data_IF_453954122091
#
_entry.id   IF_453954122091
#
_cell.length_a   1.000
_cell.length_b   1.000
_cell.length_c   1.000
_cell.angle_alpha   90.00
_cell.angle_beta   90.00
_cell.angle_gamma   90.00
#
_symmetry.space_group_name_H-M   'P 1'
#
loop_
_entity.id
_entity.type
_entity.pdbx_description
1 polymer ?
#
# COMPACT_ATOMS: atom_id res chain seq x y z
N UNK A 1 32.64 -4.30 0.90
CA UNK A 1 32.30 -3.00 0.54
C UNK A 1 31.87 -3.47 -0.71
N UNK A 2 30.72 -3.89 -1.00
CA UNK A 2 30.73 -3.70 -2.70
C UNK A 2 29.68 -2.85 -2.96
N UNK A 3 30.08 -2.07 -4.51
CA UNK A 3 29.60 -0.67 -4.90
C UNK A 3 28.41 -1.38 -6.10
N UNK A 4 27.11 -0.04 -5.80
CA UNK A 4 25.83 -0.42 -5.86
C UNK A 4 25.82 -0.57 -7.11
N UNK A 5 26.77 -0.84 -8.35
CA UNK A 5 27.28 -1.50 -9.64
C UNK A 5 26.81 -3.14 -9.45
N UNK A 6 27.34 -3.41 -9.00
CA UNK A 6 27.80 -5.04 -8.54
C UNK A 6 26.39 -5.68 -7.83
N UNK A 7 25.52 -4.85 -7.32
CA UNK A 7 23.82 -5.69 -7.02
C UNK A 7 22.80 -5.21 -8.30
N UNK A 8 23.13 -4.31 -8.84
CA UNK A 8 22.20 -4.52 -10.23
C UNK A 8 22.75 -5.18 -11.30
N UNK A 9 23.50 -5.99 -11.31
CA UNK A 9 24.03 -7.39 -12.26
C UNK A 9 23.48 -8.60 -11.55
N UNK A 10 22.98 -8.94 -10.27
CA UNK A 10 22.64 -10.34 -9.50
C UNK A 10 21.15 -9.98 -9.62
N UNK A 11 20.03 -8.82 -9.83
CA UNK A 11 18.38 -8.89 -9.96
C UNK A 11 18.58 -9.10 -11.66
N UNK A 12 18.47 -10.35 -11.99
CA UNK A 12 17.99 -10.66 -13.13
C UNK A 12 16.59 -10.10 -13.40
N UNK A 13 15.76 -9.85 -13.87
CA UNK A 13 14.65 -9.08 -14.10
C UNK A 13 13.88 -10.19 -14.58
N UNK A 14 13.67 -10.71 -13.87
CA UNK A 14 12.90 -12.17 -13.59
C UNK A 14 11.55 -11.66 -14.57
N UNK A 15 11.09 -11.89 -15.34
CA UNK A 15 9.30 -12.13 -15.95
C UNK A 15 9.04 -12.84 -15.00
N UNK A 16 8.05 -12.50 -14.62
CA UNK A 16 6.80 -12.60 -13.91
C UNK A 16 7.32 -14.01 -13.58
N UNK A 17 7.57 -14.70 -12.53
CA UNK A 17 7.47 -16.03 -12.44
C UNK A 17 6.25 -16.57 -12.10
N UNK A 18 5.63 -17.27 -13.56
CA UNK A 18 4.37 -17.71 -13.78
C UNK A 18 3.64 -18.53 -12.59
N UNK A 19 4.90 -18.84 -11.64
CA UNK A 19 4.53 -20.13 -10.45
C UNK A 19 5.28 -19.59 -9.56
N UNK A 20 5.38 -18.86 -8.62
CA UNK A 20 5.76 -19.16 -7.37
C UNK A 20 5.91 -20.36 -6.86
N UNK A 21 4.54 -21.46 -6.84
CA UNK A 21 5.33 -23.02 -6.62
C UNK A 21 5.65 -23.72 -7.43
N UNK A 22 6.24 -23.11 -9.18
CA UNK A 22 6.54 -24.35 -9.50
C UNK A 22 8.17 -23.62 -8.82
N UNK A 23 8.44 -22.82 -8.24
CA UNK A 23 9.62 -22.61 -7.84
C UNK A 23 10.29 -23.69 -6.36
N UNK A 24 9.10 -24.19 -5.81
CA UNK A 24 8.63 -25.50 -4.93
C UNK A 24 8.61 -26.89 -5.61
N UNK A 25 8.57 -26.87 -6.43
CA UNK A 25 8.35 -27.64 -7.52
C UNK A 25 9.46 -28.78 -7.63
N UNK A 26 9.40 -29.88 -6.51
CA UNK A 26 10.61 -31.22 -6.30
C UNK A 26 11.66 -31.45 -7.22
N UNK A 27 11.83 -31.35 -8.09
CA UNK A 27 12.61 -31.21 -9.16
C UNK A 27 13.37 -30.32 -9.43
N UNK A 28 13.58 -28.93 -8.67
CA UNK A 28 14.44 -27.65 -8.84
C UNK A 28 15.16 -27.80 -7.82
N UNK A 29 16.55 -27.77 -8.04
CA UNK A 29 18.09 -27.66 -7.21
C UNK A 29 17.38 -26.67 -6.49
N UNK A 30 17.74 -26.50 -4.69
CA UNK A 30 17.68 -26.15 -4.12
C UNK A 30 18.63 -24.86 -4.35
N UNK A 31 17.64 -23.71 -4.28
CA UNK A 31 18.24 -21.97 -4.60
C UNK A 31 19.13 -21.78 -2.76
N UNK A 32 20.42 -21.36 -2.80
CA UNK A 32 21.16 -21.56 -1.87
C UNK A 32 20.52 -19.51 -1.99
N UNK A 33 20.63 -19.48 -0.82
CA UNK A 33 20.65 -17.83 -0.79
C UNK A 33 21.48 -17.49 0.63
N UNK A 34 22.07 -16.21 1.10
CA UNK A 34 22.55 -15.82 2.39
C UNK A 34 21.61 -15.16 3.26
N UNK A 35 20.58 -14.46 2.34
CA UNK A 35 19.76 -13.65 3.30
C UNK A 35 17.90 -13.38 2.10
N UNK A 36 17.39 -13.06 3.37
CA UNK A 36 16.21 -13.35 2.54
C UNK A 36 15.52 -11.19 3.32
N UNK A 37 15.22 -10.59 2.21
CA UNK A 37 14.73 -9.26 2.20
C UNK A 37 12.82 -9.22 2.26
N UNK A 38 12.81 -8.78 3.11
CA UNK A 38 11.20 -8.63 3.21
C UNK A 38 10.62 -7.14 2.90
N UNK A 39 10.18 -6.77 1.78
CA UNK A 39 9.46 -5.18 1.81
C UNK A 39 8.21 -5.19 1.25
N UNK A 40 7.72 -3.77 1.38
CA UNK A 40 6.35 -4.07 0.82
C UNK A 40 6.19 -3.98 -0.94
N UNK A 41 4.91 -4.33 -1.57
CA UNK A 41 5.24 -4.17 -2.92
C UNK A 41 4.44 -2.97 -3.17
N UNK A 42 5.41 -2.41 -4.02
CA UNK A 42 4.38 -0.91 -4.52
C UNK A 42 2.98 -1.20 -5.28
N UNK A 43 1.93 -0.43 -5.65
CA UNK A 43 0.92 -0.87 -6.26
C UNK A 43 1.19 -0.93 -7.93
N UNK A 44 2.27 -0.76 -8.47
CA UNK A 44 2.39 -1.45 -10.03
C UNK A 44 2.93 -2.59 -9.56
N UNK A 45 3.64 -3.15 -8.73
CA UNK A 45 4.20 -4.59 -8.69
C UNK A 45 3.09 -5.50 -8.27
N UNK A 46 2.02 -5.05 -7.35
CA UNK A 46 0.63 -5.37 -7.22
C UNK A 46 0.12 -5.86 -9.13
N UNK A 47 -0.53 -4.80 -9.33
CA UNK A 47 -0.64 -4.73 -10.98
C UNK A 47 -0.16 -5.98 -11.81
N UNK A 48 0.95 -5.84 -11.49
CA UNK A 48 1.69 -6.85 -12.45
C UNK A 48 1.94 -8.34 -12.02
N UNK A 49 1.53 -8.48 -11.06
CA UNK A 49 1.15 -9.80 -10.19
C UNK A 49 0.26 -10.45 -10.35
N UNK A 50 -1.26 -9.27 -10.80
CA UNK A 50 -2.78 -9.73 -10.96
C UNK A 50 -3.25 -9.92 -12.42
N UNK A 51 -4.27 -11.02 -12.29
CA UNK A 51 -4.75 -11.50 -13.39
C UNK A 51 -5.77 -10.67 -13.92
N UNK A 52 -6.30 -9.80 -13.26
CA UNK A 52 -7.30 -8.47 -13.38
C UNK A 52 -7.90 -8.16 -12.13
N UNK A 53 -8.96 -7.01 -12.00
CA UNK A 53 -9.38 -6.45 -11.14
C UNK A 53 -10.72 -7.01 -10.74
N UNK A 54 -10.81 -7.08 -9.05
CA UNK A 54 -12.25 -7.49 -8.63
C UNK A 54 -12.92 -6.30 -8.62
N UNK A 55 -14.18 -5.96 -9.27
CA UNK A 55 -14.71 -4.59 -9.39
C UNK A 55 -16.04 -5.15 -7.59
N UNK A 56 -16.62 -6.43 -7.93
CA UNK A 56 -17.78 -6.90 -6.87
C UNK A 56 -17.74 -7.66 -5.55
N UNK A 57 -18.04 -7.27 -4.54
CA UNK A 57 -17.72 -7.88 -3.52
C UNK A 57 -18.62 -9.77 -3.26
N UNK A 58 -19.41 -9.72 -4.60
CA UNK A 58 -20.14 -10.92 -4.55
C UNK A 58 -18.69 -12.09 -4.73
N UNK A 59 -19.27 -13.47 -4.28
CA UNK A 59 -18.28 -14.64 -4.47
C UNK A 59 -19.43 -15.62 -5.14
N UNK A 60 -19.95 -16.23 -4.68
CA UNK A 60 -20.91 -17.30 -5.71
C UNK A 60 -22.46 -16.68 -5.99
N UNK A 61 -22.86 -17.22 -7.00
CA UNK A 61 -24.43 -16.84 -6.89
C UNK A 61 -25.17 -18.45 -6.26
N UNK A 62 -25.80 -17.68 -5.48
CA UNK A 62 -26.74 -18.48 -4.62
C UNK A 62 -27.41 -19.51 -5.69
N UNK A 63 -27.78 -19.45 -6.56
CA UNK A 63 -29.00 -20.68 -7.40
C UNK A 63 -27.69 -21.60 -8.37
N UNK A 64 -26.34 -21.32 -8.64
CA UNK A 64 -25.97 -21.96 -9.73
C UNK A 64 -24.82 -22.48 -8.89
N UNK A 65 -24.19 -21.74 -7.66
CA UNK A 65 -23.24 -22.31 -6.79
C UNK A 65 -21.86 -22.30 -8.09
N UNK A 66 -22.01 -21.10 -8.86
CA UNK A 66 -20.91 -20.49 -9.45
C UNK A 66 -20.29 -19.33 -9.43
N UNK A 67 -18.74 -19.17 -9.20
CA UNK A 67 -18.26 -17.70 -9.09
C UNK A 67 -18.77 -17.07 -9.63
N UNK A 68 -19.48 -15.67 -9.04
CA UNK A 68 -19.95 -14.78 -9.85
C UNK A 68 -18.85 -13.82 -10.67
N UNK A 69 -19.03 -13.13 -11.69
CA UNK A 69 -18.19 -12.30 -12.65
C UNK A 69 -17.86 -11.38 -12.06
N UNK A 70 -16.31 -10.92 -12.17
CA UNK A 70 -15.36 -9.89 -11.77
C UNK A 70 -15.63 -9.66 -9.94
N UNK A 71 -16.19 -10.93 -9.68
CA UNK A 71 -16.78 -11.05 -7.88
C UNK A 71 -15.02 -11.39 -7.65
N UNK A 72 -15.20 -11.74 -6.16
CA UNK A 72 -13.93 -12.25 -5.47
C UNK A 72 -13.88 -13.61 -5.58
N UNK A 73 -14.37 -14.44 -6.12
CA UNK A 73 -14.12 -15.77 -6.54
C UNK A 73 -14.29 -15.71 -8.70
N UNK A 74 -13.98 -14.66 -9.04
CA UNK A 74 -14.27 -14.61 -10.67
C UNK A 74 -13.46 -15.63 -11.07
N UNK A 75 -13.75 -16.75 -12.14
CA UNK A 75 -13.13 -17.46 -12.57
C UNK A 75 -12.13 -17.13 -13.85
N UNK A 76 -12.57 -15.74 -14.53
CA UNK A 76 -11.71 -15.15 -15.50
C UNK A 76 -10.47 -14.55 -14.83
N UNK A 77 -10.63 -14.46 -13.47
CA UNK A 77 -9.46 -13.48 -13.03
C UNK A 77 -8.58 -14.80 -12.08
N UNK A 78 -9.01 -15.99 -11.69
CA UNK A 78 -8.43 -17.08 -10.76
C UNK A 78 -8.17 -18.06 -11.13
N UNK A 79 -8.78 -18.33 -12.43
CA UNK A 79 -9.26 -19.59 -13.47
C UNK A 79 -10.21 -20.55 -12.73
N UNK A 80 -10.46 -21.75 -13.65
CA UNK A 80 -11.84 -22.75 -13.81
C UNK A 80 -11.83 -22.85 -12.48
N UNK A 81 -13.12 -23.63 -12.11
CA UNK A 81 -13.24 -24.26 -10.77
C UNK A 81 -12.81 -25.68 -11.28
N UNK A 82 -13.41 -25.94 -11.88
CA UNK A 82 -12.93 -28.07 -12.75
C UNK A 82 -11.59 -27.72 -14.07
N UNK A 83 -10.84 -29.03 -13.72
CA UNK A 83 -9.46 -28.72 -14.40
C UNK A 83 -10.09 -29.20 -15.95
N UNK A 84 -9.38 -28.01 -16.29
CA UNK A 84 -9.51 -28.32 -18.37
C UNK A 84 -11.24 -27.82 -18.60
N UNK A 85 -11.99 -26.83 -17.90
CA UNK A 85 -13.33 -26.71 -18.21
C UNK A 85 -13.74 -25.20 -17.82
N UNK A 86 -14.28 -24.80 -18.71
CA UNK A 86 -14.36 -23.49 -18.67
C UNK A 86 -15.82 -23.28 -18.10
N UNK A 87 -15.93 -21.88 -17.25
CA UNK A 87 -17.05 -21.53 -16.61
C UNK A 87 -18.52 -21.49 -17.07
N UNK A 88 -18.38 -21.78 -18.68
CA UNK A 88 -19.79 -21.55 -19.34
C UNK A 88 -19.78 -23.29 -19.94
N UNK A 89 -18.82 -24.16 -19.71
CA UNK A 89 -19.00 -25.52 -20.39
C UNK A 89 -18.79 -25.58 -21.55
N UNK A 90 -18.33 -24.84 -22.80
CA UNK A 90 -18.12 -24.86 -23.75
C UNK A 90 -16.89 -25.54 -24.53
N UNK A 91 -15.62 -24.94 -23.73
CA UNK A 91 -14.56 -25.95 -23.63
C UNK A 91 -14.47 -27.01 -22.69
N UNK A 92 -14.69 -28.49 -22.62
CA UNK A 92 -13.88 -29.54 -21.85
C UNK A 92 -12.83 -30.14 -22.16
N UNK A 93 -11.78 -30.36 -21.68
CA UNK A 93 -11.15 -31.72 -21.87
C UNK A 93 -9.97 -31.41 -21.74
N UNK A 94 -8.44 -31.55 -21.83
CA UNK A 94 -6.86 -31.05 -22.23
C UNK A 94 -6.70 -30.88 -23.10
N UNK A 95 -7.60 -30.99 -24.25
CA UNK A 95 -7.52 -30.78 -26.07
C UNK A 95 -7.29 -29.33 -25.98
N UNK A 96 -8.33 -28.69 -25.77
CA UNK A 96 -8.40 -27.11 -25.13
C UNK A 96 -7.52 -26.48 -24.09
N UNK A 97 -6.26 -27.16 -23.40
CA UNK A 97 -5.48 -26.45 -22.93
C UNK A 97 -4.85 -25.11 -23.25
N UNK A 98 -4.72 -24.10 -22.76
CA UNK A 98 -4.48 -23.05 -22.72
C UNK A 98 -5.18 -22.49 -23.65
N UNK A 99 -6.49 -22.29 -24.12
CA UNK A 99 -7.38 -21.87 -25.20
C UNK A 99 -7.87 -20.87 -24.05
N UNK A 100 -7.92 -19.66 -24.44
CA UNK A 100 -9.22 -18.79 -23.50
C UNK A 100 -10.57 -18.61 -24.18
N UNK A 101 -11.52 -19.16 -23.15
CA UNK A 101 -13.29 -19.36 -23.99
C UNK A 101 -13.32 -17.57 -24.37
N UNK A 102 -14.23 -17.68 -25.39
CA UNK A 102 -14.68 -16.56 -26.37
C UNK A 102 -15.52 -16.36 -25.79
N UNK A 103 -16.72 -17.11 -25.13
CA UNK A 103 -18.12 -16.58 -24.50
C UNK A 103 -17.91 -16.27 -23.04
N UNK A 104 -17.05 -16.93 -22.27
CA UNK A 104 -16.64 -16.81 -20.88
C UNK A 104 -15.66 -16.08 -20.68
N UNK A 105 -14.50 -16.54 -21.30
CA UNK A 105 -13.73 -15.49 -20.80
C UNK A 105 -12.46 -16.12 -20.08
N UNK A 106 -13.10 -17.44 -19.79
CA UNK A 106 -12.15 -18.56 -18.36
C UNK A 106 -10.90 -19.24 -19.11
N UNK A 107 -9.71 -19.10 -18.93
CA UNK A 107 -8.49 -19.91 -19.96
C UNK A 107 -8.47 -21.25 -19.10
N UNK A 108 -8.81 -22.63 -19.93
CA UNK A 108 -9.15 -23.98 -19.94
C UNK A 108 -7.67 -24.37 -19.64
N UNK A 109 -7.66 -24.72 -18.01
CA UNK A 109 -6.46 -24.96 -17.37
C UNK A 109 -6.41 -25.69 -16.20
N UNK A 110 -5.72 -26.11 -15.50
CA UNK A 110 -6.22 -26.89 -14.17
C UNK A 110 -6.04 -26.34 -13.00
N UNK A 111 -7.18 -26.13 -12.30
CA UNK A 111 -8.11 -25.57 -11.52
C UNK A 111 -6.90 -25.47 -9.79
N UNK A 112 -5.90 -25.75 -9.75
CA UNK A 112 -5.02 -25.51 -8.87
C UNK A 112 -4.32 -24.10 -9.11
N UNK A 113 -4.41 -23.46 -10.36
CA UNK A 113 -3.93 -22.19 -10.67
C UNK A 113 -4.76 -21.09 -9.68
N UNK A 114 -5.92 -21.76 -9.32
CA UNK A 114 -6.75 -20.81 -8.62
C UNK A 114 -5.99 -20.50 -7.22
N UNK A 115 -4.94 -21.14 -6.40
CA UNK A 115 -4.38 -21.15 -5.54
C UNK A 115 -2.98 -20.17 -5.82
N UNK A 116 -2.29 -19.92 -6.88
CA UNK A 116 -1.40 -19.47 -7.37
C UNK A 116 -2.14 -17.82 -8.08
N UNK A 117 -2.89 -17.41 -8.93
CA UNK A 117 -3.52 -16.58 -9.10
C UNK A 117 -3.51 -15.46 -8.32
N UNK A 118 -3.20 -14.40 -8.55
CA UNK A 118 -3.33 -12.79 -7.87
C UNK A 118 -4.52 -11.72 -8.27
N UNK A 119 -5.37 -11.45 -7.92
CA UNK A 119 -6.11 -10.72 -8.29
C UNK A 119 -6.08 -9.12 -7.71
N UNK A 120 -6.33 -8.22 -8.45
CA UNK A 120 -6.60 -6.46 -7.34
C UNK A 120 -7.37 -6.75 -7.03
N UNK A 121 -7.72 -4.89 -6.07
CA UNK A 121 -8.69 -4.39 -5.61
C UNK A 121 -8.64 -2.72 -5.97
N UNK A 122 -8.48 -2.21 -7.02
CA UNK A 122 -8.68 -0.42 -6.63
C UNK A 122 -9.32 0.27 -5.76
N UNK A 123 -8.52 0.59 -4.41
CA UNK A 123 -8.93 1.57 -3.43
C UNK A 123 -9.81 2.84 -4.47
N UNK A 124 -10.65 3.03 -3.70
CA UNK A 124 -11.55 4.56 -3.55
C UNK A 124 -10.65 5.73 -3.37
N UNK A 125 -9.78 5.76 -2.43
CA UNK A 125 -9.14 6.39 -1.52
C UNK A 125 -7.76 5.81 -1.45
N UNK A 126 -6.86 6.81 -0.71
CA UNK A 126 -5.49 6.13 -0.50
C UNK A 126 -5.39 5.99 1.11
N UNK A 127 -5.14 4.80 1.21
CA UNK A 127 -4.87 3.96 2.78
C UNK A 127 -3.22 4.38 3.45
N UNK A 128 -3.35 4.36 4.81
CA UNK A 128 -2.30 3.89 5.32
C UNK A 128 -2.14 2.96 5.82
N UNK A 129 -0.90 2.49 5.73
CA UNK A 129 -0.59 1.10 6.06
C UNK A 129 -0.58 0.98 7.53
N UNK A 130 -0.89 -0.11 7.91
CA UNK A 130 -1.16 -0.49 9.49
C UNK A 130 0.29 -0.16 10.08
N UNK A 131 1.30 -0.66 9.47
CA UNK A 131 2.21 -1.28 9.75
C UNK A 131 3.71 0.58 10.42
N UNK A 132 3.47 1.74 9.36
CA UNK A 132 3.88 2.76 9.59
C UNK A 132 3.08 3.77 10.33
N UNK A 133 1.14 3.50 10.51
CA UNK A 133 0.47 4.37 11.32
C UNK A 133 0.23 3.31 12.65
N UNK A 134 0.37 2.60 13.05
CA UNK A 134 0.10 1.65 14.16
C UNK A 134 0.84 1.45 14.85
N UNK A 135 1.74 1.28 14.35
CA UNK A 135 3.26 0.77 15.20
C UNK A 135 3.78 1.50 16.47
N UNK A 136 4.35 0.62 16.87
CA UNK A 136 4.95 1.10 18.38
C UNK A 136 6.45 1.72 18.13
N UNK A 137 6.84 2.95 18.32
CA UNK A 137 6.30 4.38 17.68
C UNK A 137 5.80 4.62 16.18
N UNK A 138 4.40 4.98 16.50
CA UNK A 138 4.28 5.33 15.16
C UNK A 138 4.84 5.97 14.21
N UNK A 139 5.50 5.39 13.00
CA UNK A 139 6.79 5.99 11.81
C UNK A 139 5.96 7.04 11.33
N UNK A 140 4.98 7.34 10.74
CA UNK A 140 3.76 8.59 10.58
C UNK A 140 3.68 9.49 11.82
N UNK A 141 3.37 9.20 12.61
CA UNK A 141 3.58 10.20 14.15
C UNK A 141 5.01 10.74 14.04
N UNK A 142 5.87 9.66 14.13
CA UNK A 142 7.62 10.31 14.30
C UNK A 142 7.44 11.68 12.95
N UNK A 143 7.67 11.20 11.88
CA UNK A 143 7.79 11.94 10.91
C UNK A 143 7.21 13.41 11.11
N UNK A 144 6.14 13.42 10.98
CA UNK A 144 5.05 14.46 11.22
C UNK A 144 5.27 15.26 12.29
N UNK A 145 5.71 14.55 13.68
CA UNK A 145 5.63 15.14 15.06
C UNK A 145 4.08 15.44 15.47
N UNK A 146 3.51 14.03 15.32
CA UNK A 146 2.05 13.93 15.29
C UNK A 146 1.69 13.02 16.76
N UNK A 147 0.89 13.08 17.39
CA UNK A 147 0.83 12.11 18.26
C UNK A 147 -0.41 11.12 17.66
N UNK A 148 -0.84 9.43 17.96
CA UNK A 148 -1.49 8.94 17.06
C UNK A 148 -2.69 9.36 17.09
N UNK A 149 -2.97 9.56 18.26
CA UNK A 149 -4.45 10.38 18.79
C UNK A 149 -5.15 11.01 17.64
N UNK A 150 -4.12 11.81 17.47
CA UNK A 150 -4.40 12.84 16.16
C UNK A 150 -4.37 12.74 15.06
N UNK A 151 -3.76 11.58 14.54
CA UNK A 151 -3.28 10.67 13.34
C UNK A 151 -4.83 10.18 12.87
N UNK A 152 -5.51 9.65 14.02
CA UNK A 152 -6.54 8.30 13.85
C UNK A 152 -7.44 9.62 13.63
N UNK A 153 -8.08 10.98 14.11
CA UNK A 153 -9.07 11.26 14.09
C UNK A 153 -8.60 11.81 12.41
N UNK A 154 -7.42 12.27 11.84
CA UNK A 154 -7.37 13.03 10.73
C UNK A 154 -7.96 11.38 9.69
N UNK A 155 -6.70 10.61 9.79
CA UNK A 155 -7.28 9.35 8.79
C UNK A 155 -8.51 8.87 8.93
N UNK A 156 -9.30 8.24 10.33
CA UNK A 156 -10.67 8.29 10.30
C UNK A 156 -11.93 9.12 10.26
N UNK A 157 -11.54 10.30 9.46
CA UNK A 157 -12.33 11.75 8.99
C UNK A 157 -13.39 11.86 9.90
N UNK A 158 -12.69 12.15 10.90
CA UNK A 158 -13.03 13.16 12.54
C UNK A 158 -12.96 14.25 12.43
N UNK A 159 -11.58 14.90 12.19
CA UNK A 159 -11.22 16.05 11.88
C UNK A 159 -10.24 16.46 11.02
N UNK A 160 -10.80 17.73 10.56
CA UNK A 160 -9.72 18.66 9.25
C UNK A 160 -8.19 18.34 9.62
N UNK A 161 -7.09 18.74 9.08
CA UNK A 161 -5.64 18.86 9.22
C UNK A 161 -5.41 20.03 8.39
N UNK A 162 -4.76 21.20 9.14
CA UNK A 162 -4.61 22.33 8.17
C UNK A 162 -2.68 21.85 7.55
N UNK A 163 -3.30 21.82 6.03
CA UNK A 163 -2.11 21.58 5.24
C UNK A 163 -0.97 22.85 4.71
N UNK A 164 -1.58 23.75 4.52
CA UNK A 164 -1.19 25.41 4.04
C UNK A 164 -2.33 26.47 4.95
N UNK A 165 -1.43 26.88 6.29
CA UNK A 165 -2.12 28.17 7.09
C UNK A 165 -2.44 29.41 6.17
N UNK A 166 -2.34 29.48 4.81
CA UNK A 166 -2.42 31.00 4.36
C UNK A 166 -2.45 31.91 4.79
N UNK A 167 -3.76 32.65 4.88
CA UNK A 167 -4.39 34.12 5.61
C UNK A 167 -5.03 33.74 6.46
N UNK A 168 -4.98 32.37 7.03
CA UNK A 168 -6.37 31.81 8.66
C UNK A 168 -5.04 32.08 9.44
N UNK A 169 -5.87 32.47 10.84
CA UNK A 169 -4.86 32.42 12.36
C UNK A 169 -5.07 30.73 12.20
N UNK A 170 -4.31 29.61 11.78
CA UNK A 170 -4.31 28.77 12.02
C UNK A 170 -2.58 27.95 11.46
N UNK A 171 -2.35 27.19 12.38
CA UNK A 171 -0.51 26.71 12.38
C UNK A 171 -1.08 25.70 11.17
N UNK A 172 -0.27 24.66 10.30
CA UNK A 172 0.54 24.40 9.64
C UNK A 172 0.06 22.79 10.76
N UNK A 173 -0.54 21.59 10.25
CA UNK A 173 -0.76 20.60 11.08
C UNK A 173 -1.76 20.86 12.13
N UNK A 174 -2.50 22.10 12.47
CA UNK A 174 -3.51 22.09 13.30
C UNK A 174 -4.77 21.20 13.02
N UNK A 175 -5.44 20.75 14.37
CA UNK A 175 -6.66 19.76 13.70
C UNK A 175 -7.72 20.66 13.78
N UNK A 176 -8.69 20.74 13.27
CA UNK A 176 -9.77 21.47 12.95
C UNK A 176 -11.37 20.76 13.10
N UNK A 177 -12.12 20.95 13.93
CA UNK A 177 -13.15 20.15 13.43
C UNK A 177 -14.20 20.76 12.25
N UNK A 178 -15.18 20.21 11.87
CA UNK A 178 -15.73 20.29 10.96
C UNK A 178 -16.16 21.69 10.49
N UNK A 179 -17.07 22.45 12.04
CA UNK A 179 -17.67 23.28 12.41
C UNK A 179 -16.47 24.59 12.31
N UNK A 180 -15.52 24.38 12.72
CA UNK A 180 -14.24 25.25 12.80
C UNK A 180 -13.90 25.92 11.05
N UNK A 181 -13.89 24.67 10.74
CA UNK A 181 -12.95 24.51 9.47
C UNK A 181 -13.83 25.26 8.55
N UNK A 182 -15.28 25.21 8.74
CA UNK A 182 -16.50 26.01 7.88
C UNK A 182 -16.73 27.16 8.70
N UNK A 183 -16.15 27.69 9.75
CA UNK A 183 -16.23 29.24 10.25
C UNK A 183 -15.64 29.91 9.75
N UNK A 184 -14.10 29.16 9.69
CA UNK A 184 -12.78 30.01 8.97
C UNK A 184 -13.35 30.68 7.57
N UNK A 185 -13.89 29.46 6.76
CA UNK A 185 -13.79 29.56 5.40
C UNK A 185 -15.05 30.82 5.27
N UNK A 186 -15.84 30.46 6.04
CA UNK A 186 -16.75 31.91 6.26
C UNK A 186 -16.18 33.47 5.92
N UNK A 187 -15.63 33.20 7.03
CA UNK A 187 -14.20 34.55 7.54
C UNK A 187 -13.07 34.39 6.56
N UNK A 188 -12.50 34.02 5.80
CA UNK A 188 -11.78 34.36 5.22
C UNK A 188 -11.84 34.22 3.98
N UNK A 189 -12.94 33.10 3.77
CA UNK A 189 -12.41 32.75 2.17
C UNK A 189 -12.49 31.22 2.39
N UNK A 190 -13.24 30.59 1.19
CA UNK A 190 -12.75 28.81 0.93
C UNK A 190 -11.35 28.80 0.71
N UNK A 191 -10.61 29.76 -0.17
CA UNK A 191 -9.21 29.63 -0.54
C UNK A 191 -8.41 30.13 -0.25
N UNK A 192 -8.55 30.86 0.94
CA UNK A 192 -7.28 31.69 2.23
C UNK A 192 -6.52 30.62 2.91
N UNK A 193 -6.75 29.60 2.99
CA UNK A 193 -6.00 28.44 3.23
C UNK A 193 -6.51 26.88 3.26
N UNK A 194 -5.69 25.98 2.95
CA UNK A 194 -5.76 24.46 2.55
C UNK A 194 -5.91 23.59 3.46
N UNK A 195 -7.47 22.61 3.78
CA UNK A 195 -7.50 21.73 4.69
C UNK A 195 -7.47 20.45 4.24
N UNK A 196 -7.50 19.34 4.73
CA UNK A 196 -7.57 18.13 4.16
C UNK A 196 -8.08 16.88 5.62
N UNK A 197 -8.85 16.18 5.26
CA UNK A 197 -8.59 14.59 5.75
C UNK A 197 -8.57 13.16 5.04
N UNK A 198 -8.27 12.41 5.91
CA UNK A 198 -7.99 11.28 5.37
C UNK A 198 -6.60 10.92 4.83
N UNK A 199 -6.27 9.81 3.81
CA UNK A 199 -4.99 9.15 4.19
C UNK A 199 -4.28 9.93 3.05
N UNK A 200 -4.70 10.66 2.43
CA UNK A 200 -4.28 11.94 1.26
C UNK A 200 -4.01 13.19 1.94
N UNK A 201 -4.41 13.99 3.01
CA UNK A 201 -4.26 14.83 3.24
C UNK A 201 -2.67 14.68 4.03
N UNK A 202 -2.45 13.30 4.69
CA UNK A 202 -1.51 12.46 5.10
C UNK A 202 -0.57 12.67 4.47
N UNK A 203 -0.39 12.39 3.19
CA UNK A 203 0.36 12.14 2.03
C UNK A 203 0.86 13.41 1.55
N UNK A 204 -0.29 14.62 1.27
CA UNK A 204 0.44 15.52 1.43
C UNK A 204 1.39 16.08 2.00
N UNK A 205 1.06 16.30 3.81
CA UNK A 205 1.97 16.81 4.58
C UNK A 205 3.20 15.49 4.84
N UNK A 206 3.44 14.26 4.40
CA UNK A 206 4.85 13.29 4.22
C UNK A 206 5.47 14.09 2.87
N UNK A 207 4.85 14.30 1.60
CA UNK A 207 5.59 14.71 0.72
C UNK A 207 5.95 16.35 0.60
N UNK A 208 5.74 16.94 1.63
CA UNK A 208 6.49 18.44 2.05
C UNK A 208 7.19 18.41 3.20
N UNK A 209 7.83 17.40 2.96
CA UNK A 209 9.47 17.45 4.47
C UNK A 209 9.95 16.82 3.67
N UNK A 210 11.30 17.57 4.08
CA UNK A 210 12.96 17.25 3.94
C UNK A 210 13.36 16.84 5.15
N UNK A 211 13.69 15.54 4.61
CA UNK A 211 14.10 14.71 5.82
C UNK A 211 15.44 14.90 6.12
N UNK A 212 16.44 15.44 5.26
CA UNK A 212 18.24 15.70 5.73
C UNK A 212 18.09 17.17 6.49
N UNK A 213 17.08 17.75 6.16
CA UNK A 213 16.74 19.47 6.57
C UNK A 213 16.20 19.01 8.55
N UNK A 214 15.47 18.32 8.23
CA UNK A 214 14.59 17.88 9.53
C UNK A 214 15.82 16.86 10.41
N UNK A 215 16.45 16.23 9.93
CA UNK A 215 17.37 15.36 10.35
C UNK A 215 19.24 16.30 11.36
N UNK A 216 19.46 17.59 10.25
CA UNK A 216 19.99 18.41 10.66
C UNK A 216 19.53 19.27 11.87
N UNK A 217 18.10 19.61 11.81
CA UNK A 217 17.63 20.10 12.60
C UNK A 217 17.23 19.58 14.61
N UNK A 218 17.00 18.27 14.08
CA UNK A 218 17.34 17.35 15.27
C UNK A 218 18.37 17.21 15.76
N UNK A 219 19.39 16.78 15.27
CA UNK A 219 20.54 17.07 15.77
C UNK A 219 20.97 18.04 16.66
N UNK A 220 20.74 19.50 16.07
CA UNK A 220 21.06 20.24 16.65
C UNK A 220 20.32 20.55 18.19
N UNK A 221 19.10 20.21 18.02
CA UNK A 221 17.91 19.94 18.92
C UNK A 221 18.73 19.33 20.20
N UNK A 222 19.32 18.18 19.58
CA UNK A 222 19.64 17.09 20.83
C UNK A 222 21.00 17.50 21.02
N UNK A 223 21.62 18.23 20.88
CA UNK A 223 23.10 18.72 21.46
C UNK A 223 22.55 20.34 22.38
N UNK A 224 21.99 21.00 22.18
CA UNK A 224 21.14 22.02 22.69
C UNK A 224 19.78 21.58 23.89
N UNK A 225 20.02 20.36 23.88
CA UNK A 225 18.85 20.24 25.10
C UNK A 225 19.17 19.43 26.14
N UNK A 226 19.05 20.14 27.33
CA UNK A 226 19.11 19.70 28.69
C UNK A 226 18.84 18.61 29.54
N UNK A 227 17.41 18.50 28.92
CA UNK A 227 16.22 17.60 29.67
C UNK A 227 16.75 16.34 28.99
N UNK A 228 17.01 14.84 29.69
CA UNK A 228 17.48 13.57 29.71
C UNK A 228 16.05 13.10 28.72
N UNK A 229 14.78 13.52 29.32
CA UNK A 229 13.58 12.40 28.84
C UNK A 229 13.04 13.21 27.14
N UNK A 230 13.63 14.58 27.52
CA UNK A 230 13.11 15.65 26.33
C UNK A 230 13.96 15.00 25.00
N UNK A 231 15.60 14.71 25.54
CA UNK A 231 16.71 14.26 24.55
C UNK A 231 16.30 12.64 24.12
N UNK A 232 16.07 12.09 25.18
CA UNK A 232 15.96 10.53 24.33
C UNK A 232 14.26 11.04 23.33
N UNK A 233 13.03 11.29 23.40
CA UNK A 233 12.36 11.75 22.41
C UNK A 233 12.86 11.83 20.85
N UNK A 234 13.78 12.98 20.87
CA UNK A 234 14.26 13.55 19.86
C UNK A 234 15.33 12.30 19.41
N UNK A 235 15.91 11.50 20.28
CA UNK A 235 17.12 10.86 19.22
C UNK A 235 16.09 9.48 19.03
N UNK A 236 14.93 8.84 19.20
CA UNK A 236 14.01 8.43 18.84
C UNK A 236 13.31 8.59 17.66
N UNK A 237 13.58 10.03 17.52
CA UNK A 237 12.44 10.60 16.27
C UNK A 237 13.31 10.35 15.15
N UNK A 238 14.95 10.59 15.47
CA UNK A 238 15.99 10.99 14.65
C UNK A 238 16.03 9.62 14.30
N UNK A 239 16.53 8.64 15.01
CA UNK A 239 16.67 7.12 14.56
C UNK A 239 15.45 6.57 13.34
N UNK A 240 14.58 7.00 13.48
CA UNK A 240 13.71 6.69 12.10
C UNK A 240 13.65 7.70 10.91
N UNK A 241 13.71 9.17 10.91
CA UNK A 241 14.05 9.73 10.59
C UNK A 241 15.45 9.06 9.12
N UNK A 242 16.50 8.90 10.33
CA UNK A 242 17.74 8.30 9.69
C UNK A 242 17.73 6.83 8.77
N UNK A 243 16.59 6.05 9.19
CA UNK A 243 16.07 4.97 8.53
C UNK A 243 15.56 5.24 7.30
N UNK A 244 14.84 6.51 7.08
CA UNK A 244 14.04 6.97 5.89
C UNK A 244 14.95 7.36 4.65
N UNK A 245 16.13 7.92 5.66
CA UNK A 245 16.89 8.54 4.64
C UNK A 245 17.63 7.46 3.73
N UNK A 246 18.08 6.02 4.26
CA UNK A 246 18.83 5.37 4.31
C UNK A 246 18.09 4.43 3.09
N UNK A 247 16.43 3.91 3.37
CA UNK A 247 15.98 3.34 2.42
C UNK A 247 15.73 3.58 1.27
#
# INVERSE_FOLDING_TARGET
MLTDRQFGSLIREDKPTKDLWGFLDRHSKPITFDAIRIRLASPEKIRSWSHGEVRKPETINYRTFKPERDGLFCARIFGPTKDYECACGKYKRMKFAGVVCDKCGVEVTRARVRRERMGHIELASPVSHVWFFKGLPSCIGQLLNMPLRDLEKILYFEEYVVLDPGKAPAKKKDLLTVDRARKLAEEHGPDAFKVGMGAEAIRELLRGLDLEALSRELRAQMLGEASVLKRKKVVKRLKIIEAFIKS
#
